data_IF_773777081346
#
_entry.id   IF_773777081346
#
_cell.length_a   1.000
_cell.length_b   1.000
_cell.length_c   1.000
_cell.angle_alpha   90.00
_cell.angle_beta   90.00
_cell.angle_gamma   90.00
#
_symmetry.space_group_name_H-M   'P 1'
#
loop_
_entity.id
_entity.type
_entity.pdbx_description
1 polymer ?
#
# COMPACT_ATOMS: atom_id res chain seq x y z
N UNK A 1 12.69 14.00 5.04
CA UNK A 1 11.48 13.40 4.63
C UNK A 1 10.87 12.32 5.67
N UNK A 2 9.93 13.04 6.52
CA UNK A 2 9.30 12.15 7.26
C UNK A 2 9.13 10.59 6.67
N UNK A 3 9.66 9.81 6.94
CA UNK A 3 9.13 7.90 6.71
C UNK A 3 7.96 8.10 7.71
N UNK A 4 6.64 7.96 6.84
CA UNK A 4 5.56 7.63 7.44
C UNK A 4 5.61 5.90 7.78
N UNK A 5 5.78 6.02 9.14
CA UNK A 5 6.18 5.02 10.22
C UNK A 5 5.21 4.68 10.75
N UNK A 6 4.25 3.70 10.72
CA UNK A 6 3.25 3.80 11.61
C UNK A 6 3.42 1.80 12.50
N UNK A 7 2.85 2.18 14.09
CA UNK A 7 3.19 0.81 14.32
C UNK A 7 2.49 -0.08 14.56
N UNK A 8 3.21 -0.87 14.63
CA UNK A 8 2.07 -2.49 14.31
C UNK A 8 1.15 -2.94 15.56
N UNK A 9 0.02 -2.65 15.43
CA UNK A 9 -0.41 -3.34 16.44
C UNK A 9 -0.69 -4.70 17.09
N UNK A 10 0.24 -5.34 16.39
CA UNK A 10 0.40 -6.74 16.58
C UNK A 10 1.79 -7.10 17.53
N UNK A 11 2.65 -6.49 17.17
CA UNK A 11 4.05 -6.47 17.75
C UNK A 11 4.67 -5.49 18.08
N UNK A 12 4.13 -4.06 18.20
CA UNK A 12 4.56 -2.89 18.65
C UNK A 12 5.98 -2.17 17.37
N UNK A 13 5.75 -3.30 16.93
CA UNK A 13 6.96 -2.86 15.48
C UNK A 13 6.92 -1.98 14.40
N UNK A 14 7.95 -1.23 13.90
CA UNK A 14 7.82 -0.35 12.98
C UNK A 14 6.94 -1.03 11.29
N UNK A 15 6.17 -0.40 10.81
CA UNK A 15 5.18 -0.56 9.80
C UNK A 15 6.09 0.05 8.84
N UNK A 16 5.86 -0.68 7.56
CA UNK A 16 6.79 0.02 6.25
C UNK A 16 5.54 0.41 5.40
N UNK A 17 5.11 1.41 5.16
CA UNK A 17 4.37 2.41 3.88
C UNK A 17 5.21 1.55 2.36
N UNK A 18 4.08 0.95 1.59
CA UNK A 18 4.66 0.21 0.43
C UNK A 18 2.93 1.12 -0.40
N UNK A 19 3.73 1.61 -1.48
CA UNK A 19 2.83 2.18 -2.70
C UNK A 19 3.18 1.63 -4.15
N UNK A 20 1.92 0.62 -4.64
CA UNK A 20 2.26 -0.15 -5.49
C UNK A 20 1.15 0.71 -6.62
N UNK A 21 1.89 1.09 -7.74
CA UNK A 21 1.21 1.70 -8.89
C UNK A 21 0.56 0.54 -9.95
N UNK A 22 -0.18 -0.06 -10.18
CA UNK A 22 -0.95 -0.65 -10.94
C UNK A 22 -1.21 -0.36 -12.00
N UNK A 23 -0.76 -0.47 -13.48
CA UNK A 23 -1.12 0.30 -14.70
C UNK A 23 -1.85 -1.30 -15.09
N UNK A 24 -3.22 -1.47 -15.74
CA UNK A 24 -3.76 -1.59 -15.97
C UNK A 24 -4.28 -1.73 -17.59
N UNK A 25 -3.60 -1.97 -18.47
CA UNK A 25 -3.76 -1.48 -19.89
C UNK A 25 -4.88 -2.67 -20.09
N UNK A 26 -6.02 -2.00 -20.63
CA UNK A 26 -7.37 -3.27 -21.11
C UNK A 26 -7.22 -3.27 -22.30
N UNK A 27 -7.04 -3.98 -23.28
CA UNK A 27 -7.10 -3.91 -24.64
C UNK A 27 -8.46 -4.00 -25.17
N UNK A 28 -8.76 -2.78 -25.94
CA UNK A 28 -9.55 -1.91 -26.17
C UNK A 28 -10.76 -0.94 -25.53
N UNK A 29 -10.07 -0.11 -24.50
CA UNK A 29 -9.91 0.63 -23.78
C UNK A 29 -8.86 1.32 -23.85
N UNK A 30 -8.58 3.13 -24.31
CA UNK A 30 -7.86 3.72 -25.02
C UNK A 30 -7.47 4.57 -23.32
N UNK A 31 -8.00 4.55 -22.75
CA UNK A 31 -7.42 5.02 -20.90
C UNK A 31 -6.96 3.79 -19.81
N UNK A 32 -5.48 4.06 -20.15
CA UNK A 32 -4.82 3.16 -18.96
C UNK A 32 -5.91 3.34 -17.62
N UNK A 33 -6.29 2.21 -16.91
CA UNK A 33 -6.49 2.66 -15.85
C UNK A 33 -5.09 2.50 -14.40
N UNK A 34 -5.04 3.35 -13.98
CA UNK A 34 -3.77 3.87 -13.20
C UNK A 34 -4.32 3.25 -11.65
N UNK A 35 -4.06 2.49 -10.99
CA UNK A 35 -4.35 1.96 -9.39
C UNK A 35 -3.72 1.77 -9.08
N UNK A 36 -3.13 3.19 -8.08
CA UNK A 36 -2.52 3.44 -6.66
C UNK A 36 -3.06 2.71 -5.89
N UNK A 37 -2.47 1.71 -4.95
CA UNK A 37 -2.54 1.38 -4.02
C UNK A 37 -1.53 1.31 -2.64
N UNK A 38 -1.86 1.10 -1.81
CA UNK A 38 -1.24 1.94 -0.86
C UNK A 38 -1.25 0.90 0.70
N UNK A 39 0.10 0.11 1.20
CA UNK A 39 -0.52 -0.97 1.79
C UNK A 39 0.52 -0.49 2.78
N UNK A 40 0.19 -0.86 4.62
CA UNK A 40 1.48 -0.91 5.60
C UNK A 40 1.13 -2.27 5.63
N UNK A 41 2.77 -2.36 5.85
CA UNK A 41 3.06 -4.40 5.92
C UNK A 41 4.33 -3.98 7.04
N UNK A 42 4.03 -4.52 8.18
CA UNK A 42 5.09 -5.15 9.48
C UNK A 42 6.44 -6.19 8.72
N UNK A 43 7.09 -6.03 8.95
CA UNK A 43 8.15 -6.90 8.32
C UNK A 43 8.75 -7.70 9.68
N UNK A 44 8.21 -7.73 10.94
CA UNK A 44 8.46 -8.38 12.17
C UNK A 44 7.58 -9.82 11.82
N UNK A 45 6.04 -9.54 11.92
CA UNK A 45 5.15 -10.31 12.18
C UNK A 45 4.52 -10.49 10.75
N UNK A 46 4.54 -10.18 9.37
CA UNK A 46 4.06 -10.04 8.40
C UNK A 46 2.54 -9.67 8.36
N UNK A 47 2.24 -8.89 9.37
CA UNK A 47 1.14 -7.80 9.56
C UNK A 47 1.04 -6.59 8.14
N UNK A 48 -0.08 -7.31 7.49
CA UNK A 48 -0.44 -5.74 6.65
C UNK A 48 -2.24 -5.60 6.58
N UNK A 49 -2.03 -4.37 6.20
CA UNK A 49 -3.59 -3.17 6.29
C UNK A 49 -3.36 -2.28 4.88
N UNK A 50 -4.32 -2.15 4.40
CA UNK A 50 -5.06 -0.83 3.46
C UNK A 50 -4.98 0.47 3.87
N UNK A 51 -3.83 1.12 3.45
CA UNK A 51 -3.42 2.36 3.74
C UNK A 51 -4.31 3.37 2.87
N UNK A 52 -5.54 3.20 2.16
CA UNK A 52 -6.40 3.79 1.19
C UNK A 52 -7.89 3.34 1.28
N UNK A 53 -7.87 3.71 2.64
CA UNK A 53 -8.88 3.92 3.62
C UNK A 53 -10.03 5.32 2.83
N UNK A 54 -9.82 5.86 2.03
CA UNK A 54 -10.78 6.55 1.33
C UNK A 54 -10.80 6.62 -0.17
N UNK A 55 -12.03 5.90 -0.38
CA UNK A 55 -12.46 6.72 -2.04
C UNK A 55 -13.07 7.38 -2.33
#
# INVERSE_FOLDING_TARGET
>A
MEDATKECPLCGGTMHFKEHQAVTQVPGNPKPATTTTREWVCPDCDYFEDADEEG
#
